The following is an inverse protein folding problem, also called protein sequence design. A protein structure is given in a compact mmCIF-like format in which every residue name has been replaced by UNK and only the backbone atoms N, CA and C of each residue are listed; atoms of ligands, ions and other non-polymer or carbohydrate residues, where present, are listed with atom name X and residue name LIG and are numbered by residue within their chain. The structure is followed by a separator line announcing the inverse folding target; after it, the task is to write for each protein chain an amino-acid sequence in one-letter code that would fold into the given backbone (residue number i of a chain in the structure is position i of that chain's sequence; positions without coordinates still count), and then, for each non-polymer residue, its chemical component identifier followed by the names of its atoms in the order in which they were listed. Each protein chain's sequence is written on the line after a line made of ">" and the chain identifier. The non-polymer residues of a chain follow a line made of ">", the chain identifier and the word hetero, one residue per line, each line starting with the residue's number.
data_IF_234143603878
#
_entry.id   IF_234143603878
#
_cell.length_a   1.000
_cell.length_b   1.000
_cell.length_c   1.000
_cell.angle_alpha   90.00
_cell.angle_beta   90.00
_cell.angle_gamma   90.00
#
_symmetry.space_group_name_H-M   'P 1'
#
loop_
_entity.id
_entity.type
_entity.pdbx_description
1 polymer ?
#
# COMPACT_ATOMS: atom_id res chain seq x y z
N UNK A 1 15.10 -2.35 -15.71
CA UNK A 1 14.81 -2.91 -14.49
C UNK A 1 16.03 -3.81 -14.27
N UNK A 2 16.44 -3.90 -13.20
CA UNK A 2 17.56 -4.40 -12.85
C UNK A 2 16.85 -6.01 -11.89
N UNK A 3 17.85 -6.86 -13.24
CA UNK A 3 17.55 -8.54 -12.11
C UNK A 3 18.40 -8.75 -11.03
N UNK A 4 17.17 -8.70 -10.23
CA UNK A 4 17.92 -9.49 -8.95
C UNK A 4 18.06 -11.33 -8.75
N UNK A 5 18.98 -11.56 -8.53
CA UNK A 5 19.42 -12.90 -8.70
C UNK A 5 18.81 -13.69 -7.30
N UNK A 6 18.13 -15.10 -8.08
CA UNK A 6 17.47 -16.04 -7.03
C UNK A 6 18.21 -16.82 -6.50
N UNK A 7 19.17 -16.36 -5.32
CA UNK A 7 19.87 -17.13 -4.72
C UNK A 7 19.14 -17.77 -3.31
N UNK A 8 19.36 -18.85 -3.73
CA UNK A 8 18.14 -19.80 -3.12
C UNK A 8 19.04 -20.48 -1.56
N UNK A 9 20.27 -19.07 -0.81
CA UNK A 9 21.20 -20.20 -0.02
C UNK A 9 21.05 -18.47 1.11
N UNK A 10 20.39 -18.54 1.41
CA UNK A 10 19.91 -18.04 3.29
C UNK A 10 18.89 -17.27 3.31
N UNK A 11 18.33 -17.96 4.60
CA UNK A 11 17.21 -17.10 5.26
C UNK A 11 16.90 -15.94 5.42
N UNK A 12 16.49 -15.01 4.30
CA UNK A 12 15.82 -13.61 4.66
C UNK A 12 14.77 -13.59 5.13
N UNK A 13 14.71 -13.06 6.28
CA UNK A 13 14.34 -13.06 6.95
C UNK A 13 13.36 -11.75 6.62
N UNK A 14 11.96 -12.25 6.27
CA UNK A 14 11.29 -11.46 5.89
C UNK A 14 10.51 -10.44 6.32
N UNK A 15 10.72 -10.38 7.59
CA UNK A 15 10.48 -8.80 8.62
C UNK A 15 11.34 -8.43 7.79
N UNK A 16 12.41 -8.30 7.03
CA UNK A 16 13.25 -6.92 5.92
C UNK A 16 12.62 -6.10 5.30
N UNK A 17 11.78 -6.65 4.13
CA UNK A 17 11.01 -6.61 3.02
C UNK A 17 10.39 -5.49 3.35
N UNK A 18 10.54 -4.43 4.73
CA UNK A 18 10.07 -3.26 4.67
C UNK A 18 10.12 -2.42 3.44
N UNK A 19 9.21 -2.13 2.98
CA UNK A 19 8.99 -0.86 1.97
C UNK A 19 9.87 -0.82 0.63
N UNK A 20 9.76 -1.01 -0.77
CA UNK A 20 10.01 -0.83 -1.71
C UNK A 20 9.01 0.76 -1.65
N UNK A 21 9.83 1.43 -1.93
CA UNK A 21 9.62 3.44 -1.86
C UNK A 21 8.68 2.65 -3.02
N UNK A 22 7.11 3.53 -2.23
CA UNK A 22 5.62 3.56 -2.99
C UNK A 22 5.12 1.98 -3.73
N UNK A 23 5.13 1.14 -3.10
CA UNK A 23 4.52 -0.15 -2.77
C UNK A 23 4.27 -0.89 -1.66
N UNK A 24 3.44 -1.50 -1.40
CA UNK A 24 2.85 -2.56 -0.48
C UNK A 24 3.87 -3.12 0.09
N UNK A 25 3.60 -4.16 1.06
CA UNK A 25 4.67 -5.46 1.30
C UNK A 25 4.33 -6.45 0.34
N UNK A 26 2.97 -6.34 -0.33
CA UNK A 26 2.67 -7.44 -1.72
C UNK A 26 3.41 -7.07 -2.81
N UNK A 27 4.10 -5.87 -2.87
CA UNK A 27 4.16 -5.10 -4.48
C UNK A 27 3.21 -4.51 -4.89
N UNK A 28 2.01 -4.00 -4.08
CA UNK A 28 0.77 -3.77 -5.21
C UNK A 28 1.03 -2.09 -5.06
N UNK A 29 0.41 -1.23 -5.82
CA UNK A 29 0.57 0.28 -5.71
C UNK A 29 -0.96 0.54 -4.24
N UNK A 30 -0.36 1.51 -3.72
CA UNK A 30 -1.50 2.44 -2.54
C UNK A 30 -2.56 2.74 -3.63
N UNK A 31 -3.56 2.71 -3.37
CA UNK A 31 -5.01 2.82 -4.02
C UNK A 31 -6.03 3.54 -3.06
N UNK A 32 -6.46 4.55 -3.33
CA UNK A 32 -7.66 5.29 -2.30
C UNK A 32 -8.86 4.75 -2.79
N UNK A 33 -9.80 3.81 -1.74
CA UNK A 33 -11.15 3.19 -1.92
C UNK A 33 -10.63 1.79 -2.27
N UNK A 34 -9.98 0.77 -1.87
CA UNK A 34 -9.46 -0.24 -1.85
C UNK A 34 -9.70 -0.78 -0.65
N UNK A 35 -10.14 0.09 0.52
CA UNK A 35 -10.06 -1.04 1.95
C UNK A 35 -9.47 -1.28 2.56
N UNK A 36 -7.80 -0.41 2.09
CA UNK A 36 -6.67 -0.36 3.11
C UNK A 36 -6.02 0.68 3.24
N UNK A 37 -6.32 1.04 4.50
CA UNK A 37 -5.99 2.39 4.86
C UNK A 37 -3.93 2.52 4.17
N UNK A 38 -3.54 3.00 3.38
CA UNK A 38 -2.01 3.20 3.24
C UNK A 38 -1.04 4.84 3.90
N UNK A 39 0.01 4.49 3.84
CA UNK A 39 0.95 5.51 4.07
C UNK A 39 0.51 6.59 2.99
N UNK A 40 0.06 7.38 3.58
CA UNK A 40 -0.15 9.17 2.86
C UNK A 40 -2.06 9.10 2.76
N UNK A 41 -3.21 8.45 3.20
CA UNK A 41 -4.61 8.21 3.64
C UNK A 41 -4.74 8.83 4.48
N UNK A 42 -5.88 9.34 4.80
CA UNK A 42 -6.05 10.01 6.03
C UNK A 42 -7.67 8.65 6.63
N UNK A 43 -7.90 8.35 5.37
CA UNK A 43 -9.35 7.43 5.55
C UNK A 43 -9.26 6.47 4.32
N UNK A 44 -9.68 5.33 4.82
CA UNK A 44 -10.10 4.35 3.19
C UNK A 44 -11.69 3.60 3.40
N UNK A 45 -12.48 3.76 3.05
CA UNK A 45 -13.80 3.34 3.30
C UNK A 45 -14.37 2.42 2.19
N UNK A 46 -13.32 1.68 1.53
CA UNK A 46 -13.72 0.89 0.25
C UNK A 46 -14.22 1.12 -0.88
N UNK A 47 -14.37 2.09 -1.53
CA UNK A 47 -14.65 3.18 -2.35
C UNK A 47 -14.04 4.49 -2.84
N UNK A 48 -14.84 4.85 -3.94
CA UNK A 48 -13.95 5.86 -4.33
C UNK A 48 -15.28 7.78 -3.99
N UNK A 49 -16.14 6.86 -3.80
CA UNK A 49 -17.22 8.16 -3.56
C UNK A 49 -17.36 8.78 -2.14
N UNK A 50 -17.05 10.48 -2.19
CA UNK A 50 -17.01 11.16 -1.66
C UNK A 50 -18.16 11.17 -0.64
N UNK A 51 -17.96 11.57 0.91
CA UNK A 51 -18.90 11.64 1.82
C UNK A 51 -19.88 10.45 2.02
N UNK A 52 -19.38 9.52 1.79
CA UNK A 52 -19.85 8.26 2.82
C UNK A 52 -18.82 7.98 3.85
N UNK A 53 -18.25 8.70 3.97
CA UNK A 53 -17.22 8.07 4.99
C UNK A 53 -16.07 8.53 4.94
N UNK A 54 -15.51 8.22 3.95
CA UNK A 54 -13.98 9.18 3.51
C UNK A 54 -14.32 10.31 1.87
N UNK A 55 -13.50 11.16 1.84
CA UNK A 55 -13.43 12.01 0.86
C UNK A 55 -12.87 10.90 -0.42
N UNK A 56 -13.39 11.44 -1.70
CA UNK A 56 -12.92 10.83 -2.97
C UNK A 56 -11.21 10.96 -2.69
N UNK A 57 -10.66 11.53 -2.56
CA UNK A 57 -9.38 11.28 -2.44
C UNK A 57 -8.68 11.09 -1.77
N UNK A 58 -8.96 10.43 -0.29
CA UNK A 58 -8.91 10.08 0.83
C UNK A 58 -7.98 11.05 2.22
N UNK A 59 -8.09 11.89 1.25
CA UNK A 59 -7.60 13.19 2.39
C UNK A 59 -7.62 13.78 3.29
N UNK A 60 -9.23 13.43 3.33
CA UNK A 60 -10.02 13.95 5.01
C UNK A 60 -11.25 13.16 5.12
N UNK A 61 -11.66 12.71 6.22
CA UNK A 61 -13.08 12.64 6.40
C UNK A 61 -14.35 12.94 6.35
N UNK A 62 -14.98 13.47 6.36
CA UNK A 62 -16.28 14.14 5.68
C UNK A 62 -16.58 14.91 7.27
#
# INVERSE_FOLDING_TARGET
>A
GTPVTLDLAETVNLTAYAGHPGCRPDCTKPRCGDGILDAGEACDDGNDVGGDGCAADCLSVP
#
